data_IF_614036681885
#
_entry.id   IF_614036681885
#
_cell.length_a   1.000
_cell.length_b   1.000
_cell.length_c   1.000
_cell.angle_alpha   90.00
_cell.angle_beta   90.00
_cell.angle_gamma   90.00
#
_symmetry.space_group_name_H-M   'P 1'
#
loop_
_entity.id
_entity.type
_entity.pdbx_description
1 polymer ?
#
# COMPACT_ATOMS: atom_id res chain seq x y z
N UNK A 1 51.79 -10.32 5.14
CA UNK A 1 51.55 -10.10 6.73
C UNK A 1 50.81 -10.90 6.68
N UNK A 2 51.09 -11.88 7.72
CA UNK A 2 49.95 -13.05 8.32
C UNK A 2 48.90 -11.87 8.89
N UNK A 3 47.69 -12.49 8.65
CA UNK A 3 46.12 -12.30 8.81
C UNK A 3 45.42 -13.55 9.57
N UNK A 4 45.29 -13.40 10.93
CA UNK A 4 44.39 -14.13 11.63
C UNK A 4 43.01 -14.36 10.77
N UNK A 5 42.85 -15.16 11.18
CA UNK A 5 41.55 -15.74 10.53
C UNK A 5 40.51 -16.27 11.83
N UNK A 6 39.94 -14.89 12.25
CA UNK A 6 38.98 -14.76 13.31
C UNK A 6 37.99 -15.98 13.10
N UNK A 7 37.80 -17.00 13.74
CA UNK A 7 36.43 -18.23 13.69
C UNK A 7 35.00 -17.63 13.32
N UNK A 8 34.77 -16.34 13.89
CA UNK A 8 33.87 -16.13 13.42
C UNK A 8 33.14 -16.15 12.23
N UNK A 9 33.17 -16.68 11.68
CA UNK A 9 31.80 -16.91 10.52
C UNK A 9 31.15 -15.91 10.50
N UNK A 10 31.25 -14.96 9.68
CA UNK A 10 29.98 -14.17 9.60
C UNK A 10 29.34 -14.86 8.35
N UNK A 11 28.66 -15.71 8.54
CA UNK A 11 27.46 -15.94 7.18
C UNK A 11 26.76 -14.42 6.63
N UNK A 12 27.78 -14.07 5.55
CA UNK A 12 27.03 -12.68 4.89
C UNK A 12 25.93 -13.45 3.83
N UNK A 13 24.53 -13.91 4.74
CA UNK A 13 23.64 -14.15 4.03
C UNK A 13 22.80 -12.98 2.76
N UNK A 14 23.31 -13.06 1.91
CA UNK A 14 23.24 -12.08 0.63
C UNK A 14 21.67 -12.31 0.40
N UNK A 15 20.94 -11.12 0.49
CA UNK A 15 19.61 -10.90 0.62
C UNK A 15 19.02 -11.34 -0.78
N UNK A 16 18.13 -11.09 -1.31
CA UNK A 16 17.23 -11.03 -2.33
C UNK A 16 16.33 -9.65 -2.68
N UNK A 17 16.49 -9.39 -4.02
CA UNK A 17 15.87 -8.21 -4.16
C UNK A 17 14.67 -8.23 -5.01
N UNK A 18 13.68 -7.72 -5.42
CA UNK A 18 13.16 -7.18 -6.48
C UNK A 18 12.62 -5.59 -6.51
N UNK A 19 12.33 -5.55 -7.49
CA UNK A 19 12.19 -3.49 -8.31
C UNK A 19 10.89 -3.77 -9.03
N UNK A 20 9.97 -3.35 -8.51
CA UNK A 20 8.98 -2.31 -9.46
C UNK A 20 8.79 -1.23 -9.93
N UNK A 21 8.53 -0.89 -11.30
CA UNK A 21 8.29 0.38 -11.94
C UNK A 21 7.70 1.62 -10.65
N UNK A 22 8.20 2.83 -10.49
CA UNK A 22 7.75 3.98 -9.79
C UNK A 22 7.95 3.28 -8.50
N UNK A 23 7.55 2.16 -7.77
CA UNK A 23 7.47 1.66 -6.52
C UNK A 23 8.99 1.32 -5.69
N UNK A 24 10.10 1.18 -6.48
CA UNK A 24 11.34 1.21 -6.41
C UNK A 24 11.68 -0.50 -5.89
N UNK A 25 12.77 -0.95 -5.09
CA UNK A 25 13.11 -2.10 -4.67
C UNK A 25 12.76 -2.27 -3.19
N UNK A 26 12.76 -3.57 -3.12
CA UNK A 26 12.23 -4.32 -1.97
C UNK A 26 13.33 -5.80 -1.64
N UNK A 27 13.71 -5.56 -0.38
CA UNK A 27 14.49 -6.79 0.02
C UNK A 27 14.38 -7.23 0.71
N UNK A 28 14.68 -8.86 0.96
CA UNK A 28 14.46 -9.63 2.10
C UNK A 28 15.49 -9.61 2.98
N UNK A 29 16.14 -8.81 2.77
CA UNK A 29 17.24 -8.49 4.34
C UNK A 29 16.86 -8.24 5.61
N UNK A 30 17.51 -8.31 6.78
CA UNK A 30 17.51 -7.46 8.06
C UNK A 30 16.61 -6.01 7.93
N UNK A 31 15.86 -5.84 8.16
CA UNK A 31 14.70 -6.14 9.08
C UNK A 31 13.33 -6.55 8.35
N UNK A 32 13.23 -6.73 6.64
CA UNK A 32 12.36 -6.88 6.57
C UNK A 32 11.70 -8.69 6.08
N UNK A 33 12.73 -9.64 6.56
CA UNK A 33 12.99 -10.34 7.29
C UNK A 33 13.86 -11.37 7.76
N UNK A 34 13.89 -12.44 8.03
CA UNK A 34 15.05 -13.37 8.74
C UNK A 34 15.62 -12.87 10.43
N UNK A 35 14.21 -12.25 10.80
CA UNK A 35 14.20 -11.66 12.44
C UNK A 35 13.25 -12.75 12.86
N UNK A 36 13.54 -12.58 14.43
CA UNK A 36 12.47 -13.73 15.32
C UNK A 36 10.90 -13.33 14.58
N UNK A 37 10.44 -12.30 14.28
CA UNK A 37 8.73 -11.60 14.51
C UNK A 37 8.90 -12.10 12.91
N UNK A 38 9.46 -12.45 12.09
CA UNK A 38 9.70 -12.31 10.47
C UNK A 38 10.66 -13.41 10.17
N UNK A 39 10.36 -14.69 10.50
CA UNK A 39 11.42 -15.61 10.32
C UNK A 39 11.49 -15.90 8.47
N UNK A 40 10.70 -16.15 8.10
CA UNK A 40 10.78 -16.67 6.65
C UNK A 40 10.88 -15.14 5.61
N UNK A 41 11.58 -15.57 5.23
CA UNK A 41 12.28 -14.56 3.91
C UNK A 41 11.42 -14.97 2.64
N UNK A 42 10.68 -13.42 2.81
CA UNK A 42 9.56 -13.68 1.61
C UNK A 42 9.51 -12.07 0.65
N UNK A 43 9.60 -12.05 -0.67
CA UNK A 43 9.26 -10.65 -1.36
C UNK A 43 8.10 -10.52 -1.10
N UNK A 44 7.91 -9.25 -1.71
CA UNK A 44 6.69 -8.91 -1.95
C UNK A 44 5.82 -9.69 -3.46
N UNK A 45 4.57 -9.69 -2.89
CA UNK A 45 3.99 -9.86 -4.56
C UNK A 45 4.17 -8.57 -5.53
N UNK A 46 4.17 -8.64 -6.82
CA UNK A 46 4.01 -7.80 -7.81
C UNK A 46 2.75 -6.94 -8.10
N UNK A 47 3.03 -5.65 -8.10
CA UNK A 47 1.59 -4.67 -8.25
C UNK A 47 0.54 -5.17 -8.85
N UNK A 48 1.06 -6.08 -10.00
CA UNK A 48 -0.17 -6.58 -10.80
C UNK A 48 -1.01 -7.83 -10.33
N UNK A 49 -0.08 -8.43 -9.57
CA UNK A 49 -0.40 -9.42 -8.14
C UNK A 49 -1.66 -8.95 -7.46
N UNK A 50 -0.80 -8.34 -7.08
CA UNK A 50 -1.70 -7.48 -5.65
C UNK A 50 -2.91 -6.92 -6.51
N UNK A 51 -3.28 -6.22 -7.43
CA UNK A 51 -4.09 -5.64 -8.42
C UNK A 51 -4.79 -4.35 -7.11
N UNK A 52 -4.18 -3.23 -6.63
CA UNK A 52 -4.38 -2.46 -5.76
C UNK A 52 -5.42 -1.33 -6.98
N UNK A 53 -6.44 -1.19 -6.00
CA UNK A 53 -7.54 -0.01 -6.71
C UNK A 53 -7.70 0.64 -5.78
N UNK A 54 -7.95 1.98 -6.08
CA UNK A 54 -8.31 3.46 -5.37
C UNK A 54 -9.84 3.74 -5.99
N UNK A 55 -10.80 3.33 -5.17
CA UNK A 55 -11.99 3.85 -5.50
C UNK A 55 -12.92 4.78 -4.60
N UNK A 56 -12.72 6.05 -5.62
CA UNK A 56 -13.36 7.10 -4.56
C UNK A 56 -14.56 7.28 -4.83
N UNK A 57 -14.64 7.58 -3.58
CA UNK A 57 -16.46 8.14 -2.78
C UNK A 57 -16.54 9.48 -2.72
N UNK A 58 -17.19 10.41 -3.10
CA UNK A 58 -17.54 11.61 -2.29
C UNK A 58 -19.19 11.70 -2.37
N UNK A 59 -19.14 13.38 -1.44
CA UNK A 59 -20.62 13.58 -1.36
C UNK A 59 -21.38 13.66 -2.69
N UNK A 60 -20.65 13.81 -3.80
CA UNK A 60 -21.75 13.66 -5.25
C UNK A 60 -21.85 12.70 -6.03
N UNK A 61 -21.12 11.58 -5.01
CA UNK A 61 -20.97 10.38 -5.81
C UNK A 61 -21.00 9.03 -4.35
N UNK A 62 -22.01 8.91 -3.61
CA UNK A 62 -22.12 8.73 -2.33
C UNK A 62 -22.42 6.64 -2.39
N UNK A 63 -22.63 6.17 -3.92
CA UNK A 63 -23.30 5.03 -3.74
C UNK A 63 -22.30 4.28 -4.85
N UNK A 64 -21.31 5.17 -6.30
CA UNK A 64 -20.54 4.49 -7.21
C UNK A 64 -19.50 5.06 -7.29
N UNK A 65 -18.29 4.35 -6.95
CA UNK A 65 -17.14 4.61 -7.02
C UNK A 65 -16.71 5.15 -8.16
N UNK A 66 -15.75 6.22 -8.53
CA UNK A 66 -14.81 6.31 -9.31
C UNK A 66 -13.51 5.95 -9.49
N UNK A 67 -12.67 5.30 -10.22
CA UNK A 67 -11.92 4.21 -10.33
C UNK A 67 -10.51 5.53 -10.73
N UNK A 68 -9.73 5.47 -9.69
CA UNK A 68 -8.49 6.51 -9.97
C UNK A 68 -7.35 5.46 -10.34
N UNK A 69 -6.52 6.20 -11.38
CA UNK A 69 -5.45 5.38 -11.71
C UNK A 69 -4.14 6.28 -11.35
N UNK A 70 -2.79 5.71 -10.51
CA UNK A 70 -1.82 6.49 -9.95
C UNK A 70 -0.92 6.94 -11.33
N UNK A 71 -1.07 6.09 -12.69
CA UNK A 71 -0.11 6.16 -13.91
C UNK A 71 -1.48 6.77 -14.85
N UNK A 72 -2.21 7.30 -14.70
CA UNK A 72 -2.86 8.07 -14.99
C UNK A 72 -3.70 9.55 -14.62
N UNK A 73 -2.76 10.65 -14.05
CA UNK A 73 -3.57 11.73 -13.40
C UNK A 73 -4.48 12.41 -13.98
N UNK A 74 -5.22 12.07 -15.30
CA UNK A 74 -6.06 12.62 -15.74
C UNK A 74 -7.76 12.47 -15.12
N UNK A 75 -7.11 10.69 -14.47
CA UNK A 75 -8.69 10.29 -13.72
C UNK A 75 -8.85 10.72 -12.62
N UNK A 76 -7.97 11.62 -11.66
CA UNK A 76 -8.54 12.34 -10.66
C UNK A 76 -8.76 13.59 -11.32
N UNK A 77 -8.48 13.63 -12.37
CA UNK A 77 -8.78 15.73 -13.23
C UNK A 77 -10.38 15.65 -13.31
N UNK A 78 -10.98 14.57 -13.74
CA UNK A 78 -12.09 14.04 -14.49
C UNK A 78 -12.90 13.52 -13.53
N UNK A 79 -12.87 12.88 -11.92
CA UNK A 79 -13.42 12.97 -11.36
C UNK A 79 -14.01 13.88 -10.36
N UNK A 80 -15.01 13.26 -9.46
CA UNK A 80 -15.13 14.55 -8.33
C UNK A 80 -14.43 14.89 -7.13
N UNK A 81 -13.16 14.41 -7.57
CA UNK A 81 -11.89 14.44 -6.56
C UNK A 81 -12.28 16.32 -6.04
N UNK A 82 -11.79 16.52 -5.32
CA UNK A 82 -11.97 18.47 -4.81
C UNK A 82 -10.87 18.18 -3.57
N UNK A 83 -10.03 19.48 -4.53
CA UNK A 83 -8.63 19.41 -3.74
C UNK A 83 -8.98 20.78 -2.25
N UNK A 84 -10.00 21.39 -2.25
CA UNK A 84 -10.26 22.33 -1.10
C UNK A 84 -11.01 20.96 -0.03
N UNK A 85 -11.14 19.74 0.09
CA UNK A 85 -11.84 18.84 0.73
C UNK A 85 -10.85 18.18 1.08
N UNK A 86 -10.83 17.50 2.52
CA UNK A 86 -10.46 16.84 3.35
C UNK A 86 -10.15 15.48 2.84
N UNK A 87 -9.41 15.02 2.60
CA UNK A 87 -9.10 13.25 1.60
C UNK A 87 -8.76 12.21 2.92
N UNK A 88 -9.61 11.31 2.71
CA UNK A 88 -9.00 10.20 3.49
C UNK A 88 -8.83 8.54 2.92
N UNK A 89 -8.43 8.48 3.17
CA UNK A 89 -8.01 7.21 2.88
C UNK A 89 -8.42 6.05 3.52
N UNK A 90 -9.49 4.61 3.64
CA UNK A 90 -9.87 3.96 4.48
C UNK A 90 -9.30 1.77 3.35
N UNK A 91 -8.28 1.29 4.46
CA UNK A 91 -7.57 0.86 3.80
C UNK A 91 -8.26 -0.54 4.62
N UNK A 92 -8.72 -1.98 3.51
CA UNK A 92 -9.03 -2.90 4.69
C UNK A 92 -7.38 -3.99 4.96
N UNK A 93 -7.31 -5.10 5.36
CA UNK A 93 -6.47 -6.15 5.70
C UNK A 93 -7.25 -7.39 6.09
N UNK A 94 -7.68 -8.27 7.32
CA UNK A 94 -7.92 -9.39 7.27
C UNK A 94 -9.22 -10.35 6.29
N UNK A 95 -8.74 -10.52 5.31
CA UNK A 95 -9.86 -11.59 4.89
C UNK A 95 -10.95 -10.87 4.03
N UNK A 96 -10.59 -9.26 3.86
CA UNK A 96 -11.43 -8.47 3.11
C UNK A 96 -10.72 -8.23 1.68
N UNK A 97 -11.66 -7.49 0.73
CA UNK A 97 -12.02 -7.21 -1.04
C UNK A 97 -11.86 -6.43 -0.82
N UNK A 98 -11.89 -5.30 0.18
CA UNK A 98 -12.24 -4.03 -0.80
C UNK A 98 -13.07 -3.02 -1.45
N UNK A 99 -14.16 -3.87 -1.70
CA UNK A 99 -15.63 -3.77 -1.98
C UNK A 99 -16.42 -4.52 -1.20
N UNK A 100 -16.00 -4.68 0.09
CA UNK A 100 -17.05 -4.94 0.92
C UNK A 100 -18.01 -3.79 1.67
N UNK A 101 -19.05 -3.94 1.98
CA UNK A 101 -19.99 -2.99 2.27
C UNK A 101 -19.25 -1.91 3.49
N UNK A 102 -18.48 -2.64 4.23
CA UNK A 102 -18.40 -1.43 5.67
C UNK A 102 -17.39 -0.51 5.05
N UNK A 103 -16.52 -0.58 3.80
CA UNK A 103 -15.92 1.02 3.40
C UNK A 103 -16.51 1.79 3.15
N UNK A 104 -17.18 1.18 1.78
CA UNK A 104 -18.45 2.49 1.43
C UNK A 104 -19.48 2.98 2.61
N UNK A 105 -20.05 2.07 3.51
CA UNK A 105 -20.21 2.43 4.74
C UNK A 105 -19.91 3.90 5.28
N UNK A 106 -18.70 3.27 5.60
CA UNK A 106 -17.65 4.40 6.83
C UNK A 106 -17.63 5.42 5.90
N UNK A 107 -17.38 5.41 4.31
CA UNK A 107 -16.85 6.78 3.17
C UNK A 107 -18.39 7.55 3.74
N UNK A 108 -19.96 6.71 3.46
CA UNK A 108 -21.26 7.55 3.68
C UNK A 108 -20.97 8.47 5.40
N UNK A 109 -20.65 7.82 6.37
CA UNK A 109 -20.71 8.28 8.08
C UNK A 109 -19.65 9.41 7.78
N UNK A 110 -18.16 9.21 7.13
CA UNK A 110 -17.21 10.38 7.44
C UNK A 110 -17.84 11.53 6.52
N UNK A 111 -18.45 11.44 5.47
CA UNK A 111 -19.16 12.16 3.82
C UNK A 111 -19.85 13.09 5.22
N UNK A 112 -20.94 12.61 6.24
CA UNK A 112 -21.86 13.27 7.06
C UNK A 112 -21.08 14.37 8.08
N UNK A 113 -19.77 14.56 8.39
CA UNK A 113 -19.15 14.76 9.54
C UNK A 113 -19.72 16.46 9.13
N UNK A 114 -20.41 17.19 10.15
CA UNK A 114 -20.34 18.53 10.19
C UNK A 114 -19.48 19.24 9.19
N UNK A 115 -19.22 20.43 8.90
CA UNK A 115 -17.67 20.58 7.62
C UNK A 115 -17.33 21.86 9.11
N UNK A 116 -16.42 22.04 9.73
CA UNK A 116 -16.07 23.00 10.98
C UNK A 116 -16.23 24.43 9.85
N UNK A 117 -17.26 24.86 10.45
CA UNK A 117 -17.38 26.26 9.98
C UNK A 117 -16.36 27.05 9.95
#
# INVERSE_FOLDING_TARGET
CLGTKNPFFKFMVSGKEVCFERLGCFSDEIPWAGTIERPLKVLPWSPEKINTRFLLYTNENPDNFQELYTTDPSTIQDSNFKIQRKTRFIIHGFIDQGEENWLSNMCKQVGHFPRPT
#
